data_IF_768035548147
#
_entry.id   IF_768035548147
#
_cell.length_a   1.000
_cell.length_b   1.000
_cell.length_c   1.000
_cell.angle_alpha   90.00
_cell.angle_beta   90.00
_cell.angle_gamma   90.00
#
_symmetry.space_group_name_H-M   'P 1'
#
loop_
_entity.id
_entity.type
_entity.pdbx_description
1 polymer ?
#
# COMPACT_ATOMS: atom_id res chain seq x y z
N UNK A 1 -14.32 17.45 -1.72
CA UNK A 1 -12.68 17.34 -2.20
C UNK A 1 -12.08 17.35 -1.26
N UNK A 2 -11.55 16.33 -0.41
CA UNK A 2 -10.37 16.44 0.73
C UNK A 2 -9.26 16.62 0.17
N UNK A 3 -8.78 17.63 0.68
CA UNK A 3 -7.48 17.90 0.57
C UNK A 3 -6.61 17.42 1.00
N UNK A 4 -5.80 16.26 -0.30
CA UNK A 4 -4.95 15.68 0.32
C UNK A 4 -3.37 15.93 0.37
N UNK A 5 -3.25 15.66 1.33
CA UNK A 5 -2.07 15.65 2.84
C UNK A 5 -0.83 14.84 2.46
N UNK A 6 0.05 15.24 2.52
CA UNK A 6 1.77 14.04 2.29
C UNK A 6 1.86 13.23 3.90
N UNK A 7 0.53 12.65 4.21
CA UNK A 7 0.63 11.98 5.40
C UNK A 7 0.47 10.89 5.84
N UNK A 8 0.19 10.17 4.55
CA UNK A 8 -0.12 8.31 4.38
C UNK A 8 0.89 7.76 5.56
N UNK A 9 2.41 8.25 5.79
CA UNK A 9 2.92 7.17 6.93
C UNK A 9 2.51 7.42 8.42
N UNK A 10 1.43 8.28 8.32
CA UNK A 10 1.07 8.80 9.91
C UNK A 10 -0.20 7.66 10.17
N UNK A 11 -0.81 7.20 8.84
CA UNK A 11 -2.40 6.69 8.63
C UNK A 11 -2.05 5.31 9.09
N UNK A 12 -0.81 4.43 9.20
CA UNK A 12 -0.48 3.17 9.00
C UNK A 12 -1.68 2.46 10.16
N UNK A 13 -1.83 1.61 10.23
CA UNK A 13 -2.77 0.73 10.93
C UNK A 13 -2.38 -0.42 12.06
N UNK A 14 -2.88 -1.04 13.04
CA UNK A 14 -1.91 -1.65 13.82
C UNK A 14 -1.87 -3.20 13.06
N UNK A 15 -2.53 -3.23 11.83
CA UNK A 15 -2.37 -4.59 10.79
C UNK A 15 -1.31 -4.03 10.00
N UNK A 16 -0.58 -3.04 9.75
CA UNK A 16 0.24 -2.56 9.21
C UNK A 16 1.60 -2.88 9.58
N UNK A 17 1.35 -2.56 11.08
CA UNK A 17 2.28 -2.27 11.97
C UNK A 17 3.07 -4.23 12.07
N UNK A 18 1.84 -4.81 12.14
CA UNK A 18 1.82 -6.07 12.73
C UNK A 18 2.64 -7.05 11.42
N UNK A 19 1.76 -6.55 9.82
CA UNK A 19 2.81 -7.15 8.79
C UNK A 19 4.04 -6.57 8.76
N UNK A 20 4.37 -5.35 8.69
CA UNK A 20 5.93 -4.83 8.95
C UNK A 20 6.64 -5.74 10.24
N UNK A 21 6.39 -6.12 11.28
CA UNK A 21 7.24 -6.88 12.55
C UNK A 21 7.46 -8.19 11.98
N UNK A 22 6.18 -8.70 11.27
CA UNK A 22 6.56 -10.21 10.59
C UNK A 22 7.50 -10.32 9.87
N UNK A 23 7.38 -9.84 8.47
CA UNK A 23 8.09 -9.62 7.67
C UNK A 23 9.76 -9.08 8.16
N UNK A 24 10.13 -8.13 8.67
CA UNK A 24 11.57 -7.64 8.95
C UNK A 24 11.65 -8.36 10.23
N UNK A 25 11.21 -9.13 10.99
CA UNK A 25 11.21 -10.08 12.16
C UNK A 25 12.21 -11.43 11.57
N UNK A 26 11.55 -11.94 10.67
CA UNK A 26 11.78 -13.23 9.95
C UNK A 26 12.90 -12.86 9.87
N UNK A 27 13.32 -11.67 9.49
CA UNK A 27 15.41 -11.81 8.63
C UNK A 27 16.15 -11.28 9.56
N UNK A 28 15.59 -10.46 11.03
CA UNK A 28 16.61 -10.42 11.98
C UNK A 28 16.86 -11.33 12.53
N UNK A 29 18.02 -12.11 13.33
CA UNK A 29 17.97 -12.95 14.46
C UNK A 29 18.27 -12.52 15.77
N UNK A 30 17.74 -11.25 16.46
CA UNK A 30 17.56 -10.49 17.45
C UNK A 30 16.64 -9.13 17.52
N UNK A 31 15.86 -9.09 16.34
CA UNK A 31 15.13 -7.72 16.52
C UNK A 31 13.44 -8.37 17.36
N UNK A 32 13.58 -8.25 18.65
CA UNK A 32 12.45 -8.34 19.19
C UNK A 32 11.13 -7.63 18.49
N UNK A 33 10.00 -8.04 18.51
CA UNK A 33 8.48 -7.20 17.89
C UNK A 33 8.49 -5.83 18.73
N UNK A 34 8.73 -5.74 19.79
CA UNK A 34 8.53 -4.82 20.48
C UNK A 34 9.61 -3.69 20.24
N UNK A 35 11.12 -3.93 19.81
CA UNK A 35 11.99 -3.06 18.82
C UNK A 35 11.66 -2.55 18.08
N UNK A 36 10.46 -3.47 17.10
CA UNK A 36 10.44 -3.06 15.69
C UNK A 36 9.04 -2.36 15.78
N UNK A 37 8.35 -2.37 16.56
CA UNK A 37 7.11 -1.31 17.09
C UNK A 37 8.29 0.27 17.72
N UNK A 38 8.92 -0.08 18.08
CA UNK A 38 9.47 1.16 19.14
C UNK A 38 10.37 2.20 17.90
N UNK A 39 11.25 1.53 16.64
CA UNK A 39 11.20 1.72 15.60
C UNK A 39 10.34 2.56 14.77
N UNK A 40 8.97 1.57 14.22
CA UNK A 40 8.07 2.25 13.63
C UNK A 40 7.38 4.02 14.37
N UNK A 41 7.85 4.35 15.40
CA UNK A 41 7.15 5.17 15.99
C UNK A 41 7.94 6.28 16.36
N UNK A 42 9.49 6.37 15.80
CA UNK A 42 10.40 7.37 15.54
C UNK A 42 10.29 6.99 13.83
N UNK A 43 10.11 8.62 13.20
CA UNK A 43 10.22 9.13 11.99
C UNK A 43 11.00 8.69 11.48
N UNK A 44 11.82 8.43 12.08
CA UNK A 44 13.72 8.64 10.87
C UNK A 44 13.83 6.89 10.53
N UNK A 45 13.84 6.68 11.53
CA UNK A 45 14.22 5.09 11.63
C UNK A 45 12.83 3.95 11.10
N UNK A 46 11.43 4.39 11.36
CA UNK A 46 9.99 4.08 9.91
C UNK A 46 10.55 4.53 9.02
N UNK A 47 11.47 5.75 8.49
CA UNK A 47 11.73 5.79 7.05
C UNK A 47 12.45 4.86 6.50
N UNK A 48 13.37 4.01 7.30
CA UNK A 48 14.59 3.36 6.84
C UNK A 48 13.96 2.35 7.03
N UNK A 49 13.15 1.95 7.42
CA UNK A 49 12.04 0.51 7.69
C UNK A 49 10.99 -0.35 6.47
N UNK A 50 10.77 1.15 6.11
CA UNK A 50 9.85 1.32 5.14
C UNK A 50 10.22 1.12 3.54
N UNK A 51 11.52 1.45 3.79
CA UNK A 51 13.00 1.42 2.49
C UNK A 51 13.02 -0.29 2.04
N UNK A 52 13.24 -0.69 2.89
CA UNK A 52 13.51 -2.23 2.92
C UNK A 52 12.65 -3.03 1.92
N UNK A 53 13.70 -3.58 0.90
CA UNK A 53 13.32 -4.28 -0.45
C UNK A 53 12.19 -5.84 0.18
N UNK A 54 12.43 -5.80 1.25
CA UNK A 54 12.14 -7.32 1.89
C UNK A 54 10.07 -6.84 1.56
N UNK A 55 9.87 -5.97 2.37
CA UNK A 55 8.11 -5.33 2.43
C UNK A 55 8.08 -5.42 0.88
N UNK A 56 8.58 -4.65 0.08
CA UNK A 56 8.13 -4.73 -1.07
C UNK A 56 7.98 -6.34 -1.73
N UNK A 57 8.44 -7.59 -1.70
CA UNK A 57 9.02 -8.76 -1.80
C UNK A 57 7.28 -9.04 -1.23
N UNK A 58 7.39 -8.71 0.17
CA UNK A 58 6.04 -9.58 0.83
C UNK A 58 5.02 -9.31 0.44
N UNK A 59 5.16 -8.40 -0.12
CA UNK A 59 3.61 -7.04 -0.62
C UNK A 59 3.11 -7.88 -1.38
N UNK A 60 4.33 -8.83 -2.82
CA UNK A 60 4.04 -8.61 -3.78
C UNK A 60 3.43 -10.23 -4.12
N UNK A 61 4.23 -11.05 -3.27
CA UNK A 61 4.79 -12.85 -3.09
C UNK A 61 3.40 -13.04 -2.06
N UNK A 62 2.94 -12.25 -1.71
CA UNK A 62 1.43 -12.90 -1.01
C UNK A 62 0.64 -13.08 -1.92
N UNK A 63 0.29 -14.40 -1.47
CA UNK A 63 -0.82 -14.92 -2.68
C UNK A 63 -1.59 -15.20 -1.78
N UNK A 64 -2.27 -14.45 -0.52
CA UNK A 64 -3.63 -14.35 -0.02
C UNK A 64 -4.54 -13.17 0.12
N UNK A 65 -5.15 -13.11 0.88
CA UNK A 65 -5.68 -11.76 1.28
C UNK A 65 -4.74 -10.74 2.10
N UNK A 66 -4.08 -9.96 1.10
CA UNK A 66 -3.39 -9.16 2.39
C UNK A 66 -4.19 -8.16 2.90
N UNK A 67 -3.36 -8.56 4.50
CA UNK A 67 -3.93 -7.85 5.47
C UNK A 67 -3.33 -6.61 5.76
N UNK A 68 -3.38 -5.35 5.19
CA UNK A 68 -2.80 -4.28 5.35
C UNK A 68 -3.73 -3.19 4.76
N UNK A 69 -3.59 -2.12 4.77
CA UNK A 69 -4.44 -1.17 4.96
C UNK A 69 -3.45 -1.01 3.25
N UNK A 70 -4.59 0.48 2.77
CA UNK A 70 -3.94 0.97 1.08
C UNK A 70 -3.44 1.62 1.10
N UNK A 71 -3.46 2.46 2.31
CA UNK A 71 -1.78 3.27 2.94
C UNK A 71 -0.37 2.62 2.87
N UNK A 72 -0.34 2.06 3.42
CA UNK A 72 0.99 1.23 3.40
C UNK A 72 1.13 0.25 2.67
N UNK A 73 0.01 -0.17 1.57
CA UNK A 73 0.27 -0.75 0.62
C UNK A 73 0.96 0.03 -0.68
N UNK A 74 0.20 1.55 -1.28
CA UNK A 74 0.68 2.26 -2.16
C UNK A 74 1.50 3.01 -1.23
N UNK A 75 2.02 2.84 -0.26
CA UNK A 75 3.33 3.97 0.27
C UNK A 75 4.29 3.03 -0.20
N UNK A 76 4.67 1.80 0.22
CA UNK A 76 6.05 0.71 -0.17
C UNK A 76 6.00 0.87 -1.83
N UNK A 77 4.99 0.22 -2.38
CA UNK A 77 5.22 0.30 -3.67
C UNK A 77 5.68 1.60 -4.71
N UNK A 78 4.81 2.97 -3.73
CA UNK A 78 4.99 4.07 -4.63
C UNK A 78 6.59 4.44 -4.73
N UNK A 79 7.14 4.00 -3.16
CA UNK A 79 8.53 4.73 -2.29
C UNK A 79 9.37 3.85 -3.28
N UNK A 80 9.28 2.74 -3.04
CA UNK A 80 10.21 1.78 -4.45
C UNK A 80 10.58 1.97 -5.73
N UNK A 81 9.28 2.27 -6.28
CA UNK A 81 9.04 3.10 -7.64
C UNK A 81 9.72 3.82 -7.95
N UNK A 82 9.91 5.44 -7.23
CA UNK A 82 10.32 6.28 -6.90
C UNK A 82 11.61 6.39 -7.04
N UNK A 83 12.20 5.48 -5.74
CA UNK A 83 13.62 5.18 -5.74
C UNK A 83 14.21 4.38 -6.80
N UNK A 84 13.49 3.84 -7.68
CA UNK A 84 14.29 2.88 -8.76
C UNK A 84 14.15 4.35 -9.49
N UNK A 85 13.38 5.32 -9.90
CA UNK A 85 13.13 6.54 -11.22
C UNK A 85 14.57 7.13 -10.61
N UNK A 86 15.07 7.21 -9.19
CA UNK A 86 16.66 8.35 -9.19
C UNK A 86 15.45 9.86 -8.18
N UNK A 87 14.59 8.89 -7.49
CA UNK A 87 13.55 10.42 -6.51
C UNK A 87 13.21 9.69 -5.37
N UNK A 88 14.15 10.60 -4.43
CA UNK A 88 14.35 9.84 -3.20
C UNK A 88 13.49 10.96 -2.19
N UNK A 89 12.57 11.92 -2.81
CA UNK A 89 12.04 13.20 -1.85
C UNK A 89 10.98 12.06 -0.99
N UNK A 90 10.51 11.75 0.53
CA UNK A 90 9.27 11.31 0.88
C UNK A 90 8.12 11.75 0.57
N UNK A 91 7.93 12.88 0.71
CA UNK A 91 7.04 13.61 0.49
C UNK A 91 6.14 13.61 -0.84
N UNK A 92 6.80 13.73 -1.72
CA UNK A 92 5.96 12.99 -3.03
C UNK A 92 5.64 11.78 -3.22
N UNK A 93 6.25 10.61 -2.53
CA UNK A 93 5.70 8.82 -2.12
C UNK A 93 4.48 9.74 -1.32
N UNK A 94 4.51 9.78 -0.30
CA UNK A 94 3.45 10.23 0.64
C UNK A 94 1.95 10.69 0.15
N UNK A 95 2.74 11.71 -0.50
CA UNK A 95 1.51 12.64 -1.43
C UNK A 95 0.83 11.82 -2.52
N UNK A 96 1.95 10.92 -3.01
CA UNK A 96 1.30 9.85 -4.14
C UNK A 96 0.34 9.17 -3.76
N UNK A 97 0.78 8.36 -2.23
CA UNK A 97 0.25 7.02 -2.10
C UNK A 97 -1.22 7.60 -0.90
N UNK A 98 -0.99 8.92 -0.72
CA UNK A 98 -2.49 9.55 -0.43
C UNK A 98 -3.33 9.35 -0.75
N UNK A 99 -2.90 10.24 -2.61
CA UNK A 99 -3.67 10.03 -3.63
C UNK A 99 -4.30 8.74 -4.03
N UNK A 100 -3.66 7.72 -4.45
CA UNK A 100 -4.43 7.04 -4.93
C UNK A 100 -5.04 5.87 -3.65
N UNK A 101 -4.80 6.01 -2.31
CA UNK A 101 -5.95 5.58 -1.18
C UNK A 101 -7.27 6.29 -1.30
N UNK A 102 -7.39 7.56 -1.34
CA UNK A 102 -8.12 8.84 -1.59
C UNK A 102 -8.57 8.32 -2.94
N UNK A 103 -8.28 8.17 -3.94
CA UNK A 103 -8.87 7.43 -5.09
C UNK A 103 -9.89 6.48 -4.99
N UNK A 104 -8.89 5.19 -4.65
CA UNK A 104 -9.03 3.57 -4.29
C UNK A 104 -10.30 3.48 -3.35
N UNK A 105 -10.81 4.09 -2.82
CA UNK A 105 -11.20 4.67 -1.51
C UNK A 105 -12.70 5.13 -2.34
N UNK A 106 -12.60 6.40 -2.86
CA UNK A 106 -13.97 7.10 -3.56
C UNK A 106 -14.62 6.04 -4.69
N UNK A 107 -13.37 5.46 -5.09
CA UNK A 107 -13.60 4.44 -6.21
C UNK A 107 -14.43 3.53 -5.59
N UNK A 108 -14.28 2.53 -4.47
CA UNK A 108 -14.79 2.00 -3.66
C UNK A 108 -16.82 2.04 -3.73
N UNK A 109 -16.73 3.69 -3.07
CA UNK A 109 -18.08 4.55 -2.72
C UNK A 109 -18.81 4.55 -3.92
N UNK A 110 -18.24 4.38 -5.46
CA UNK A 110 -18.85 4.95 -6.54
C UNK A 110 -19.16 3.65 -7.54
N UNK A 111 -18.31 2.50 -6.90
CA UNK A 111 -18.72 1.04 -7.51
C UNK A 111 -20.67 1.06 -8.09
N UNK A 112 -20.77 0.85 -9.27
CA UNK A 112 -22.06 1.00 -9.80
C UNK A 112 -22.63 0.17 -9.36
N UNK A 113 -24.47 1.07 -9.21
CA UNK A 113 -25.42 0.20 -8.55
C UNK A 113 -26.02 0.06 -9.77
N UNK A 114 -26.26 -1.43 -10.26
CA UNK A 114 -26.23 -2.13 -10.88
C UNK A 114 -27.76 -1.78 -11.54
N UNK A 115 -27.90 -1.41 -13.02
CA UNK A 115 -29.39 -1.28 -13.63
C UNK A 115 -29.58 -0.24 -14.76
N UNK A 116 -28.71 0.04 -15.97
CA UNK A 116 -28.65 0.73 -16.53
C UNK A 116 -28.17 1.69 -17.35
N UNK A 117 -27.27 0.89 -18.45
CA UNK A 117 -26.73 2.12 -19.75
C UNK A 117 -25.70 2.89 -19.59
N UNK A 118 -24.43 2.16 -19.86
CA UNK A 118 -22.80 2.28 -18.92
C UNK A 118 -22.53 2.97 -17.75
N UNK A 119 -21.22 2.89 -17.49
CA UNK A 119 -20.05 2.67 -17.90
C UNK A 119 -19.07 1.83 -17.28
N UNK A 120 -17.74 1.36 -17.57
CA UNK A 120 -17.07 0.63 -16.58
C UNK A 120 -16.17 1.18 -16.07
N UNK A 121 -16.37 2.37 -14.44
CA UNK A 121 -15.95 2.84 -14.10
C UNK A 121 -14.54 2.37 -12.85
N UNK A 122 -14.55 1.61 -12.85
CA UNK A 122 -13.38 0.33 -12.20
C UNK A 122 -12.70 -0.24 -12.25
N UNK A 123 -11.57 -0.59 -11.64
CA UNK A 123 -10.56 -2.05 -11.70
C UNK A 123 -10.21 -2.71 -11.77
N UNK A 124 -11.52 -3.39 -10.64
CA UNK A 124 -11.85 -4.59 -10.75
C UNK A 124 -13.26 -5.09 -11.78
N UNK A 125 -13.53 -4.54 -12.45
CA UNK A 125 -14.74 -5.00 -13.66
C UNK A 125 -13.93 -5.42 -15.16
N UNK A 126 -12.14 -4.91 -15.31
CA UNK A 126 -11.82 -4.96 -16.22
C UNK A 126 -10.64 -6.33 -15.55
N UNK A 127 -10.79 -6.94 -14.61
CA UNK A 127 -9.98 -8.00 -14.07
C UNK A 127 -10.89 -9.00 -14.58
N UNK A 128 -12.24 -8.94 -13.83
CA UNK A 128 -13.28 -10.04 -14.70
C UNK A 128 -13.76 -9.68 -15.30
N UNK A 129 -13.28 -9.03 -16.75
CA UNK A 129 -13.29 -9.47 -18.65
C UNK A 129 -11.64 -9.80 -18.73
N UNK A 130 -11.43 -10.07 -18.02
CA UNK A 130 -9.60 -10.89 -18.55
C UNK A 130 -9.85 -12.38 -18.11
N UNK A 131 -11.09 -12.93 -16.72
CA UNK A 131 -10.65 -14.41 -16.88
C UNK A 131 -12.01 -14.76 -17.49
N UNK A 132 -13.15 -13.79 -18.57
CA UNK A 132 -13.73 -14.55 -19.51
C UNK A 132 -13.31 -14.36 -21.18
N UNK A 133 -11.78 -13.52 -21.15
CA UNK A 133 -11.47 -13.82 -22.44
C UNK A 133 -10.37 -15.02 -22.94
N UNK A 134 -10.25 -15.79 -21.85
CA UNK A 134 -9.61 -16.91 -21.85
C UNK A 134 -10.59 -18.67 -22.48
N UNK A 135 -11.92 -17.93 -22.85
CA UNK A 135 -12.58 -19.07 -23.36
C UNK A 135 -13.38 -18.82 -24.46
N UNK A 136 -12.60 -17.99 -25.47
CA UNK A 136 -12.70 -17.67 -26.87
C UNK A 136 -11.34 -18.40 -27.75
#
# INVERSE_FOLDING_TARGET
MNLIKPNCRVQFTAEDVDFITEVLGSRGAGASSSCLTQLLADESSRDLLLDDDSLLAALLEHRGCLKVSSHLYFYVMVRHALRRAGIDQREVADYVAELLTEFSLQQRIAAPVQGGGAPPEYFFEMVAALGTADDL
#
